data_IF_969665320822
#
_entry.id   IF_969665320822
#
_cell.length_a   1.000
_cell.length_b   1.000
_cell.length_c   1.000
_cell.angle_alpha   90.00
_cell.angle_beta   90.00
_cell.angle_gamma   90.00
#
_symmetry.space_group_name_H-M   'P 1'
#
loop_
_entity.id
_entity.type
_entity.pdbx_description
1 polymer ?
#
# COMPACT_ATOMS: atom_id res chain seq x y z
N UNK A 1 17.34 -46.60 57.25
CA UNK A 1 15.73 -45.99 57.16
C UNK A 1 15.99 -45.05 56.23
N UNK A 2 15.48 -44.90 54.97
CA UNK A 2 16.10 -43.93 54.08
C UNK A 2 14.33 -43.15 53.97
N UNK A 3 13.65 -41.95 54.34
CA UNK A 3 12.55 -41.93 54.04
C UNK A 3 12.15 -40.78 52.54
N UNK A 4 11.90 -41.90 51.50
CA UNK A 4 11.79 -40.67 50.06
C UNK A 4 10.63 -40.27 49.90
N UNK A 5 10.87 -38.95 49.99
CA UNK A 5 9.62 -37.72 50.25
C UNK A 5 8.88 -38.04 48.46
N UNK A 6 7.73 -38.59 48.56
CA UNK A 6 6.80 -38.69 47.40
C UNK A 6 6.27 -37.39 47.21
N UNK A 7 7.12 -36.78 46.04
CA UNK A 7 6.37 -35.33 45.47
C UNK A 7 4.59 -35.72 44.95
N UNK A 8 3.69 -35.35 45.22
CA UNK A 8 2.59 -35.58 44.61
C UNK A 8 2.19 -34.31 43.55
N UNK A 9 2.41 -35.28 41.80
CA UNK A 9 2.75 -34.38 41.21
C UNK A 9 1.22 -33.88 40.42
N UNK A 10 1.11 -32.52 40.63
CA UNK A 10 -0.68 -31.90 40.35
C UNK A 10 -0.75 -32.39 39.21
N UNK A 11 -2.03 -32.69 38.79
CA UNK A 11 -2.64 -33.41 37.39
C UNK A 11 -2.48 -32.36 36.46
N UNK A 12 -1.64 -32.94 35.87
CA UNK A 12 -1.77 -32.10 34.26
C UNK A 12 -3.27 -31.38 34.12
N UNK A 13 -3.03 -29.66 34.15
CA UNK A 13 -4.60 -29.27 33.74
C UNK A 13 -3.91 -29.70 32.70
N UNK A 14 -5.76 -29.76 31.97
CA UNK A 14 -5.51 -30.18 30.37
C UNK A 14 -5.76 -28.47 29.57
N UNK A 15 -4.70 -28.43 28.98
CA UNK A 15 -4.11 -27.12 28.24
C UNK A 15 -5.49 -26.53 27.71
N UNK A 16 -5.78 -24.96 27.97
CA UNK A 16 -7.08 -24.33 27.36
C UNK A 16 -7.17 -24.79 26.20
N UNK A 17 -8.25 -25.03 25.53
CA UNK A 17 -8.40 -25.04 24.18
C UNK A 17 -8.16 -23.92 23.74
N UNK A 18 -7.09 -23.51 22.80
CA UNK A 18 -7.16 -22.06 22.15
C UNK A 18 -8.21 -22.14 21.34
N UNK A 19 -9.00 -21.56 20.93
CA UNK A 19 -9.71 -20.48 20.10
C UNK A 19 -9.10 -20.15 18.91
N UNK A 20 -8.34 -20.73 18.65
CA UNK A 20 -7.28 -20.46 17.41
C UNK A 20 -8.09 -20.61 16.13
N UNK A 21 -9.64 -20.37 15.79
CA UNK A 21 -10.35 -19.94 14.69
C UNK A 21 -10.72 -18.53 14.39
N UNK A 22 -10.79 -17.90 13.13
CA UNK A 22 -11.42 -16.53 12.55
C UNK A 22 -12.48 -16.13 13.46
N UNK A 23 -13.45 -17.11 13.74
CA UNK A 23 -14.85 -17.20 14.40
C UNK A 23 -14.26 -16.37 16.09
N UNK A 24 -13.43 -17.53 16.42
CA UNK A 24 -12.54 -17.11 18.51
C UNK A 24 -11.79 -15.93 18.44
N UNK A 25 -11.35 -15.36 17.13
CA UNK A 25 -10.32 -14.20 17.19
C UNK A 25 -11.22 -13.37 17.56
N UNK A 26 -12.30 -13.18 15.90
CA UNK A 26 -13.71 -12.12 16.21
C UNK A 26 -14.02 -12.22 17.44
N UNK A 27 -14.94 -13.25 18.38
CA UNK A 27 -15.56 -13.15 19.36
C UNK A 27 -14.25 -12.53 20.61
N UNK A 28 -13.35 -12.91 20.81
CA UNK A 28 -11.95 -12.89 21.60
C UNK A 28 -11.77 -11.35 21.85
N UNK A 29 -11.75 -10.26 20.38
CA UNK A 29 -11.11 -8.88 20.38
C UNK A 29 -12.03 -7.67 20.26
N UNK A 30 -12.99 -8.17 19.01
CA UNK A 30 -14.33 -7.39 19.13
C UNK A 30 -15.38 -7.68 19.63
N UNK A 31 -15.72 -8.51 20.39
CA UNK A 31 -16.92 -8.86 21.52
C UNK A 31 -16.46 -9.16 22.17
N UNK A 32 -15.11 -8.80 23.33
CA UNK A 32 -14.74 -9.20 24.03
C UNK A 32 -15.59 -9.04 25.56
N UNK A 33 -16.08 -7.75 25.31
CA UNK A 33 -16.91 -7.41 26.52
C UNK A 33 -18.38 -6.27 26.04
N UNK A 34 -19.23 -6.40 26.98
CA UNK A 34 -20.55 -5.77 26.28
C UNK A 34 -20.01 -4.19 26.17
N UNK A 35 -19.11 -3.41 26.55
CA UNK A 35 -18.84 -1.76 26.21
C UNK A 35 -17.77 -2.30 24.10
N UNK A 36 -17.13 -2.81 24.88
CA UNK A 36 -16.45 -3.07 23.38
C UNK A 36 -17.10 -3.91 22.09
N UNK A 37 -18.03 -4.57 22.56
CA UNK A 37 -19.09 -4.84 21.29
C UNK A 37 -20.15 -3.44 20.90
N UNK A 38 -20.89 -2.55 21.93
CA UNK A 38 -21.27 -1.70 21.68
C UNK A 38 -21.01 -0.65 20.80
N UNK A 39 -19.43 -0.61 21.21
CA UNK A 39 -18.07 0.64 20.11
C UNK A 39 -18.34 -0.34 18.73
N UNK A 40 -18.18 -1.36 18.64
CA UNK A 40 -17.73 -2.21 17.42
C UNK A 40 -19.11 -2.09 16.21
N UNK A 41 -20.07 -2.44 16.68
CA UNK A 41 -21.39 -2.38 15.76
C UNK A 41 -21.64 -0.73 15.78
N UNK A 42 -21.21 0.09 16.33
CA UNK A 42 -21.30 1.82 16.16
C UNK A 42 -20.20 2.01 15.20
N UNK A 43 -19.16 1.42 15.61
CA UNK A 43 -18.32 1.73 14.06
C UNK A 43 -18.42 1.10 13.17
N UNK A 44 -19.00 -0.52 12.73
CA UNK A 44 -19.46 -0.75 11.91
C UNK A 44 -20.52 -0.16 10.95
N UNK A 45 -21.43 0.54 12.25
CA UNK A 45 -22.43 1.47 11.45
C UNK A 45 -22.13 2.20 11.12
N UNK A 46 -21.13 3.63 11.52
CA UNK A 46 -20.14 4.51 10.87
C UNK A 46 -19.79 4.40 9.91
N UNK A 47 -18.75 3.73 9.73
CA UNK A 47 -18.16 3.12 8.67
C UNK A 47 -18.92 2.52 7.43
N UNK A 48 -19.62 1.59 7.91
CA UNK A 48 -20.95 0.81 6.99
C UNK A 48 -21.77 2.68 6.26
N UNK A 49 -21.95 3.82 7.08
CA UNK A 49 -22.65 4.77 6.04
C UNK A 49 -21.42 5.27 5.20
N UNK A 50 -20.31 6.00 5.93
CA UNK A 50 -19.02 6.24 5.04
C UNK A 50 -18.75 5.50 3.84
N UNK A 51 -18.67 4.23 4.06
CA UNK A 51 -18.38 3.02 2.75
C UNK A 51 -19.33 3.37 1.48
N UNK A 52 -20.60 3.77 2.04
CA UNK A 52 -21.64 3.48 0.83
C UNK A 52 -22.13 4.64 0.89
N UNK A 53 -21.38 6.47 1.27
CA UNK A 53 -21.40 7.85 0.33
C UNK A 53 -20.59 7.76 -0.22
N UNK A 54 -19.38 7.17 0.00
CA UNK A 54 -18.60 7.17 -1.47
C UNK A 54 -18.46 6.21 -2.43
N UNK A 55 -18.95 4.71 -2.22
CA UNK A 55 -19.78 4.33 -3.23
C UNK A 55 -20.57 4.69 -4.15
N UNK A 56 -21.39 5.76 -3.72
CA UNK A 56 -22.86 6.49 -4.47
C UNK A 56 -21.70 7.86 -4.90
N UNK A 57 -21.12 7.90 -4.48
CA UNK A 57 -20.53 9.45 -4.88
C UNK A 57 -19.61 8.66 -6.05
N UNK A 58 -18.76 7.89 -6.10
CA UNK A 58 -17.65 7.41 -6.39
C UNK A 58 -17.77 6.15 -7.40
N UNK A 59 -18.82 5.66 -7.55
CA UNK A 59 -18.99 4.57 -8.29
C UNK A 59 -20.20 4.60 -9.22
N UNK A 60 -21.58 4.69 -7.93
CA UNK A 60 -22.91 5.13 -9.15
C UNK A 60 -23.52 6.09 -9.59
N UNK A 61 -23.41 7.22 -8.95
CA UNK A 61 -24.04 8.61 -9.47
C UNK A 61 -21.94 9.40 -9.81
N UNK A 62 -21.54 8.58 -10.29
CA UNK A 62 -20.15 8.94 -11.10
C UNK A 62 -20.25 9.71 -12.05
N UNK A 63 -19.31 10.69 -12.81
CA UNK A 63 -19.68 10.60 -14.65
C UNK A 63 -18.01 9.78 -14.63
N UNK A 64 -18.21 9.02 -15.72
CA UNK A 64 -17.18 8.53 -16.28
C UNK A 64 -16.40 8.82 -17.24
N UNK A 65 -17.06 9.42 -18.31
CA UNK A 65 -16.79 9.55 -19.74
C UNK A 65 -17.10 11.44 -20.22
N UNK A 66 -16.39 12.07 -20.04
CA UNK A 66 -16.70 13.24 -20.79
C UNK A 66 -15.35 13.64 -21.50
N UNK A 67 -15.70 14.44 -22.72
CA UNK A 67 -14.91 15.12 -23.59
C UNK A 67 -13.89 15.98 -22.88
N UNK A 68 -14.03 16.46 -22.06
CA UNK A 68 -13.12 17.18 -21.03
C UNK A 68 -13.33 17.17 -19.88
N UNK A 69 -12.31 18.17 -18.88
CA UNK A 69 -11.86 18.22 -17.61
C UNK A 69 -13.07 19.15 -17.19
N UNK A 70 -14.09 19.81 -17.96
CA UNK A 70 -15.37 20.78 -17.63
C UNK A 70 -16.62 20.00 -18.18
N UNK A 71 -16.31 19.22 -18.64
CA UNK A 71 -17.57 18.27 -18.90
C UNK A 71 -18.47 17.23 -17.61
N UNK A 72 -17.94 17.91 -16.37
CA UNK A 72 -18.66 17.10 -15.18
C UNK A 72 -19.98 18.48 -14.79
N UNK A 73 -21.00 18.19 -14.51
CA UNK A 73 -21.94 18.78 -14.33
C UNK A 73 -22.21 19.29 -13.59
N UNK A 74 -22.09 18.34 -12.18
CA UNK A 74 -22.32 18.51 -11.08
C UNK A 74 -20.66 18.24 -10.31
N UNK A 75 -20.20 18.76 -9.28
CA UNK A 75 -19.56 18.81 -8.28
C UNK A 75 -19.92 18.06 -7.31
N UNK A 76 -20.86 17.71 -7.25
CA UNK A 76 -21.15 16.94 -5.58
C UNK A 76 -21.23 15.18 -6.15
N UNK A 77 -20.30 15.31 -7.60
CA UNK A 77 -20.01 13.48 -7.92
C UNK A 77 -18.85 13.19 -8.33
N UNK A 78 -18.28 12.24 -8.31
CA UNK A 78 -17.09 12.07 -8.80
C UNK A 78 -16.45 12.29 -10.16
N UNK A 79 -15.38 12.54 -10.74
CA UNK A 79 -15.28 13.07 -12.21
C UNK A 79 -14.18 12.42 -12.40
N UNK A 80 -14.79 11.53 -13.05
CA UNK A 80 -13.37 10.27 -14.11
C UNK A 80 -12.89 10.71 -14.77
N UNK A 81 -13.91 11.46 -15.58
CA UNK A 81 -13.66 12.15 -16.86
C UNK A 81 -12.06 13.03 -16.87
N UNK A 82 -12.22 13.75 -15.51
CA UNK A 82 -10.75 14.55 -15.29
C UNK A 82 -9.80 13.65 -15.38
N UNK A 83 -9.39 12.31 -14.17
CA UNK A 83 -9.06 11.60 -14.65
C UNK A 83 -8.16 10.94 -15.50
N UNK A 84 -9.20 10.76 -16.82
CA UNK A 84 -8.79 10.41 -18.08
C UNK A 84 -8.15 11.60 -18.84
N UNK A 85 -8.57 12.74 -18.94
CA UNK A 85 -7.96 14.03 -19.20
C UNK A 85 -6.95 14.62 -18.93
N UNK A 86 -6.16 14.09 -17.30
CA UNK A 86 -5.32 14.03 -17.29
C UNK A 86 -4.38 13.53 -16.81
N UNK A 87 -4.36 12.00 -17.01
CA UNK A 87 -3.25 10.90 -16.86
C UNK A 87 -1.77 10.92 -16.34
N UNK A 88 -2.04 11.52 -18.00
CA UNK A 88 -0.32 11.97 -18.20
C UNK A 88 0.29 12.67 -17.40
N UNK A 89 0.03 13.93 -16.60
CA UNK A 89 0.49 14.47 -15.65
C UNK A 89 0.60 13.97 -14.48
N UNK A 90 -0.88 12.92 -14.37
CA UNK A 90 -0.78 12.03 -13.09
C UNK A 90 0.02 11.51 -13.00
N UNK A 91 0.65 10.72 -14.03
CA UNK A 91 2.07 9.37 -13.81
C UNK A 91 2.84 10.26 -13.99
N UNK A 92 3.16 10.75 -15.03
CA UNK A 92 4.72 11.65 -15.62
C UNK A 92 5.15 12.70 -15.18
N UNK A 93 4.22 12.84 -14.21
CA UNK A 93 4.20 15.23 -14.07
C UNK A 93 4.36 16.17 -15.47
N UNK A 94 5.43 17.01 -15.00
CA UNK A 94 5.35 17.90 -16.07
C UNK A 94 6.68 17.48 -16.99
N UNK A 95 7.11 16.39 -17.10
CA UNK A 95 8.06 15.85 -17.80
C UNK A 95 7.86 15.88 -19.68
N UNK A 96 8.60 16.11 -20.24
CA UNK A 96 7.83 16.34 -21.48
C UNK A 96 8.08 14.75 -22.19
N UNK A 97 7.35 14.21 -23.22
CA UNK A 97 6.48 13.18 -23.53
C UNK A 97 8.10 12.35 -24.25
N UNK A 98 9.35 12.97 -24.46
CA UNK A 98 10.19 11.95 -25.01
C UNK A 98 11.42 11.36 -23.81
N UNK A 99 10.93 11.56 -22.94
CA UNK A 99 11.62 11.20 -21.78
C UNK A 99 11.17 10.56 -20.60
N UNK A 100 9.56 10.22 -20.99
CA UNK A 100 8.30 9.46 -20.57
C UNK A 100 9.05 7.90 -20.88
N UNK A 101 10.00 7.28 -21.29
CA UNK A 101 10.55 5.77 -21.52
C UNK A 101 11.61 5.63 -19.97
N UNK A 102 12.51 6.49 -19.65
CA UNK A 102 13.01 6.77 -18.85
C UNK A 102 12.06 6.15 -17.24
N UNK A 103 11.13 7.10 -17.14
CA UNK A 103 10.25 7.06 -16.04
C UNK A 103 9.46 5.51 -16.08
N UNK A 104 9.21 5.43 -17.03
CA UNK A 104 8.54 4.03 -17.56
C UNK A 104 9.47 3.00 -17.02
N UNK A 105 10.84 3.04 -17.19
CA UNK A 105 11.85 2.27 -16.67
C UNK A 105 11.96 2.14 -14.90
N UNK A 106 11.62 3.10 -14.65
CA UNK A 106 11.83 3.91 -13.29
C UNK A 106 10.60 2.85 -12.52
N UNK A 107 9.20 2.56 -13.32
CA UNK A 107 8.01 1.99 -12.68
C UNK A 107 8.76 0.41 -12.98
N UNK A 108 9.06 0.17 -13.86
CA UNK A 108 9.38 -1.52 -14.22
C UNK A 108 10.51 -1.91 -13.21
N UNK A 109 11.28 -1.21 -12.65
CA UNK A 109 12.12 -1.39 -11.41
C UNK A 109 11.61 -1.79 -9.91
N UNK A 110 10.58 -0.29 -10.11
CA UNK A 110 9.90 -0.33 -8.53
C UNK A 110 8.64 -1.63 -8.87
N UNK A 111 8.41 -2.01 -9.46
CA UNK A 111 7.57 -3.24 -9.71
C UNK A 111 8.15 -4.50 -9.49
N UNK A 112 9.22 -4.56 -10.34
CA UNK A 112 10.18 -5.83 -10.02
C UNK A 112 11.02 -6.17 -8.54
N UNK A 113 10.52 -4.99 -7.92
CA UNK A 113 11.54 -4.68 -6.49
C UNK A 113 10.33 -4.92 -5.86
N UNK A 114 8.91 -4.46 -5.48
CA UNK A 114 7.58 -4.89 -5.13
C UNK A 114 7.66 -6.88 -5.45
N UNK A 115 7.61 -7.14 -6.94
CA UNK A 115 7.52 -8.38 -7.23
C UNK A 115 8.65 -9.57 -6.24
N UNK A 116 9.89 -9.58 -5.95
CA UNK A 116 11.10 -9.49 -5.13
C UNK A 116 10.70 -9.83 -4.36
N UNK A 117 10.09 -8.87 -3.63
CA UNK A 117 9.85 -8.66 -2.26
C UNK A 117 8.36 -9.58 -1.78
N UNK A 118 7.76 -9.55 -2.66
CA UNK A 118 6.64 -10.59 -2.55
C UNK A 118 6.58 -11.84 -2.73
N UNK A 119 7.56 -12.61 -3.05
CA UNK A 119 7.98 -13.94 -3.73
C UNK A 119 9.11 -14.38 -3.29
N UNK A 120 9.73 -13.74 -2.83
CA UNK A 120 11.03 -13.69 -2.06
C UNK A 120 11.23 -13.72 -0.44
N UNK A 121 10.69 -15.16 0.26
CA UNK A 121 10.72 -15.21 1.20
C UNK A 121 11.72 -16.05 1.74
N UNK A 122 12.72 -17.03 0.83
CA UNK A 122 13.79 -17.91 1.44
C UNK A 122 14.90 -17.09 2.35
N UNK A 123 15.74 -17.98 2.91
CA UNK A 123 17.12 -17.36 3.42
C UNK A 123 18.08 -17.57 1.59
N UNK A 124 17.84 -17.83 1.05
CA UNK A 124 18.95 -18.02 -0.26
C UNK A 124 18.53 -16.63 -0.90
N UNK A 125 17.12 -16.63 -0.94
CA UNK A 125 16.62 -15.03 -1.11
C UNK A 125 16.94 -13.73 -0.82
N UNK A 126 16.80 -13.63 0.30
CA UNK A 126 17.80 -12.79 1.11
C UNK A 126 18.47 -12.11 0.00
N UNK A 127 20.16 -12.66 -0.58
CA UNK A 127 20.58 -11.82 -1.00
C UNK A 127 20.19 -10.85 -1.88
N UNK A 128 19.37 -11.45 -3.12
CA UNK A 128 18.54 -10.81 -4.04
C UNK A 128 17.78 -9.92 -3.72
N UNK A 129 16.81 -10.05 -2.04
CA UNK A 129 15.97 -8.99 -2.05
C UNK A 129 16.70 -7.71 -1.38
N UNK A 130 17.78 -7.85 -0.88
CA UNK A 130 19.00 -6.84 -0.22
C UNK A 130 19.30 -6.04 -1.57
N UNK A 131 19.73 -6.92 -2.58
CA UNK A 131 20.32 -6.49 -3.98
C UNK A 131 19.65 -5.34 -5.16
N UNK A 132 18.00 -6.17 -4.87
CA UNK A 132 17.36 -5.06 -5.79
C UNK A 132 16.57 -3.58 -4.70
N UNK A 133 16.46 -3.98 -3.37
CA UNK A 133 16.73 -2.61 -2.46
C UNK A 133 17.30 -1.14 -2.55
N UNK A 134 18.73 -1.90 -2.44
CA UNK A 134 19.70 -0.94 -2.52
C UNK A 134 19.76 -0.54 -4.16
N UNK A 135 20.01 -1.39 -5.23
CA UNK A 135 19.94 -1.33 -6.65
C UNK A 135 18.53 0.06 -6.87
N UNK A 136 17.40 -0.29 -6.56
CA UNK A 136 16.45 0.60 -7.06
C UNK A 136 16.38 2.01 -6.70
N UNK A 137 16.96 2.69 -5.58
CA UNK A 137 17.01 3.67 -4.80
C UNK A 137 18.56 4.49 -6.31
N UNK A 138 19.40 3.54 -6.03
CA UNK A 138 20.58 4.44 -7.19
C UNK A 138 20.30 4.83 -8.27
N UNK A 139 19.40 3.51 -8.98
CA UNK A 139 19.60 3.32 -10.30
C UNK A 139 18.09 4.62 -10.73
N UNK A 140 17.11 4.41 -9.72
CA UNK A 140 15.85 5.30 -10.20
C UNK A 140 16.82 7.16 -9.80
N UNK A 141 17.48 6.94 -9.17
CA UNK A 141 17.98 8.49 -9.11
C UNK A 141 18.75 8.49 -10.13
N UNK A 142 19.44 7.97 -10.79
CA UNK A 142 20.31 8.40 -12.21
C UNK A 142 19.37 8.23 -13.50
N UNK A 143 18.19 7.65 -13.61
CA UNK A 143 17.70 7.39 -14.70
C UNK A 143 16.36 8.58 -14.35
N UNK A 144 16.22 9.06 -13.02
CA UNK A 144 15.12 10.31 -13.01
C UNK A 144 16.10 11.94 -13.26
N UNK A 145 17.00 11.58 -12.57
CA UNK A 145 17.91 13.32 -12.40
C UNK A 145 18.45 13.52 -14.13
N UNK A 146 18.70 12.22 -14.59
CA UNK A 146 19.69 12.45 -16.01
C UNK A 146 20.94 13.11 -15.61
N UNK A 147 21.61 13.70 -16.19
CA UNK A 147 22.77 14.50 -16.18
C UNK A 147 24.05 13.75 -16.04
N UNK A 148 23.86 12.29 -16.00
CA UNK A 148 24.78 11.30 -16.29
C UNK A 148 24.53 10.57 -17.63
N UNK A 149 25.85 9.81 -18.06
CA UNK A 149 25.60 9.08 -19.48
C UNK A 149 25.17 10.02 -20.95
N UNK A 150 25.37 11.18 -20.92
CA UNK A 150 25.00 12.02 -21.57
C UNK A 150 23.25 12.27 -21.79
N UNK A 151 22.97 11.86 -20.51
CA UNK A 151 21.11 11.90 -20.81
C UNK A 151 20.95 13.47 -20.38
N UNK A 152 20.17 13.85 -20.91
CA UNK A 152 19.32 15.20 -20.57
C UNK A 152 18.90 15.05 -19.23
N UNK A 153 19.17 16.64 -18.46
CA UNK A 153 19.20 16.46 -16.83
C UNK A 153 17.41 16.51 -16.86
N UNK A 154 16.46 16.48 -15.84
CA UNK A 154 15.53 16.76 -15.46
C UNK A 154 15.65 17.65 -14.21
N UNK A 155 15.06 18.75 -14.30
CA UNK A 155 14.69 19.47 -12.76
C UNK A 155 13.70 18.49 -11.92
N UNK A 156 14.13 18.57 -10.60
CA UNK A 156 13.47 18.12 -10.23
C UNK A 156 11.60 18.64 -9.73
N UNK A 157 11.80 19.67 -9.71
CA UNK A 157 11.03 20.94 -9.79
C UNK A 157 9.37 19.89 -10.89
N UNK A 158 9.89 19.67 -12.09
CA UNK A 158 9.12 18.95 -13.15
C UNK A 158 8.43 17.14 -12.49
N UNK A 159 9.46 16.86 -11.57
CA UNK A 159 8.37 15.22 -11.12
C UNK A 159 7.37 16.04 -10.28
N UNK A 160 6.18 15.45 -10.87
CA UNK A 160 5.09 15.34 -10.34
C UNK A 160 4.39 13.94 -10.18
N UNK A 161 2.82 14.01 -9.46
CA UNK A 161 2.48 12.78 -9.92
C UNK A 161 2.62 11.39 -8.65
N UNK A 162 2.45 10.33 -9.83
CA UNK A 162 3.02 9.18 -9.07
C UNK A 162 4.53 8.96 -9.18
N UNK A 163 5.24 9.45 -9.57
CA UNK A 163 6.71 9.54 -9.55
C UNK A 163 7.33 10.39 -8.35
N UNK A 164 6.72 11.39 -8.03
CA UNK A 164 7.12 11.95 -6.96
C UNK A 164 6.67 11.37 -5.81
N UNK A 165 5.53 10.77 -5.79
CA UNK A 165 4.93 9.56 -4.57
C UNK A 165 6.23 8.33 -4.17
N UNK A 166 6.51 8.22 -5.59
CA UNK A 166 7.64 6.49 -5.23
C UNK A 166 8.87 7.05 -5.18
N UNK A 167 9.17 8.46 -5.23
CA UNK A 167 10.52 8.56 -4.82
C UNK A 167 10.82 9.29 -3.44
N UNK A 168 9.41 9.68 -2.45
CA UNK A 168 9.28 10.37 -1.47
C UNK A 168 9.31 8.86 -0.92
N UNK A 169 8.42 8.01 -0.96
CA UNK A 169 8.26 6.76 -0.48
C UNK A 169 9.94 5.86 -0.26
N UNK A 170 10.24 5.41 -1.18
CA UNK A 170 11.96 5.45 -1.47
C UNK A 170 12.80 5.95 -0.65
N UNK A 171 12.43 7.24 -0.26
CA UNK A 171 13.85 7.65 0.36
C UNK A 171 13.22 7.71 2.01
N UNK A 172 11.79 7.48 2.55
CA UNK A 172 11.35 7.80 3.64
C UNK A 172 11.95 5.53 4.19
N UNK A 173 11.99 4.96 3.35
CA UNK A 173 12.13 3.35 3.40
C UNK A 173 13.69 3.72 3.85
N UNK A 174 15.08 4.10 2.91
CA UNK A 174 16.01 3.99 3.59
C UNK A 174 16.49 5.43 4.18
N UNK A 175 16.09 6.41 4.22
CA UNK A 175 16.61 6.98 5.59
C UNK A 175 15.67 6.85 7.16
#
# INVERSE_FOLDING_TARGET
MSNAIVRKHANAREAPIKDRGFIGWVRSNLFSTWYHSIITVLLFWVVGNIVFFLFEWGVLNAVWVGESAKACPNLESACWAFITDRWRLIVYGLVPEQLHWRINLFYLLAIATAIVFIFSFGKQDKQIRTMFFIAFPIIGYFLLRGGSFGLQSVEPDKWGGLVLTLVVASCGIFG
#
